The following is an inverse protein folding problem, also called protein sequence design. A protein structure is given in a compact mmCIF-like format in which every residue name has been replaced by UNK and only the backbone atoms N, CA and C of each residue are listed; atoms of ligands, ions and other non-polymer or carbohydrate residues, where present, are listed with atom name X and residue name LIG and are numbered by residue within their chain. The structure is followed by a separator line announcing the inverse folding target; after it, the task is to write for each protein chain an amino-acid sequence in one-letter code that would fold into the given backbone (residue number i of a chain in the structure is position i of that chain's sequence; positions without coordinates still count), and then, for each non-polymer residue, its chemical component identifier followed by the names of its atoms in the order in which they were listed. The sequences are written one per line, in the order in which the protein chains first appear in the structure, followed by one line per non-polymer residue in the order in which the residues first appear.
data_IF_898331683776
#
_entry.id   IF_898331683776
#
_cell.length_a   1.000
_cell.length_b   1.000
_cell.length_c   1.000
_cell.angle_alpha   90.00
_cell.angle_beta   90.00
_cell.angle_gamma   90.00
#
_symmetry.space_group_name_H-M   'P 1'
#
loop_
_entity.id
_entity.type
_entity.pdbx_description
1 polymer ?
#
# COMPACT_ATOMS: atom_id res chain seq x y z
N UNK A 1 -125.44 10.35 41.07
CA UNK A 1 -125.77 9.22 40.49
C UNK A 1 -124.29 8.80 39.57
N UNK A 2 -123.31 7.78 40.34
CA UNK A 2 -124.00 6.33 40.63
C UNK A 2 -122.54 5.97 41.12
N UNK A 3 -122.41 5.76 42.20
CA UNK A 3 -121.13 4.41 42.62
C UNK A 3 -122.48 3.06 42.88
N UNK A 4 -121.84 1.98 42.74
CA UNK A 4 -120.75 1.33 43.26
C UNK A 4 -119.72 0.01 42.34
N UNK A 5 -118.70 0.20 42.00
CA UNK A 5 -117.70 -1.51 42.26
C UNK A 5 -116.79 -1.55 43.33
N UNK A 6 -117.44 -2.00 44.75
CA UNK A 6 -116.35 -2.76 45.78
C UNK A 6 -115.45 -3.66 45.26
N UNK A 7 -113.98 -3.59 45.13
CA UNK A 7 -113.28 -5.11 44.78
C UNK A 7 -113.83 -5.74 45.46
N UNK A 8 -113.95 -6.97 45.44
CA UNK A 8 -114.54 -8.14 45.99
C UNK A 8 -113.55 -8.56 47.08
N UNK A 9 -113.68 -8.28 48.48
CA UNK A 9 -112.79 -9.27 49.74
C UNK A 9 -112.81 -10.95 49.55
N UNK A 10 -111.70 -10.81 50.19
CA UNK A 10 -111.48 -12.69 49.99
C UNK A 10 -110.35 -12.99 49.01
N UNK A 11 -109.34 -12.38 48.82
CA UNK A 11 -108.46 -13.12 48.93
C UNK A 11 -107.78 -13.79 49.87
N UNK A 12 -108.14 -15.27 49.75
CA UNK A 12 -107.45 -16.50 50.96
C UNK A 12 -106.09 -16.27 51.21
N UNK A 13 -105.60 -15.63 52.16
CA UNK A 13 -104.18 -15.52 52.86
C UNK A 13 -103.59 -16.39 52.47
N UNK A 14 -103.61 -17.90 51.92
CA UNK A 14 -103.08 -18.84 51.61
C UNK A 14 -102.34 -18.48 49.98
N UNK A 15 -103.79 -18.07 49.58
CA UNK A 15 -103.59 -17.75 47.87
C UNK A 15 -102.30 -16.66 47.96
N UNK A 16 -102.57 -15.83 48.10
CA UNK A 16 -101.29 -14.31 48.49
C UNK A 16 -100.22 -14.94 48.89
N UNK A 17 -99.93 -15.83 50.10
CA UNK A 17 -98.49 -16.12 50.81
C UNK A 17 -98.15 -17.27 49.47
N UNK A 18 -98.91 -17.89 48.61
CA UNK A 18 -98.38 -18.52 47.67
C UNK A 18 -97.68 -17.95 45.95
N UNK A 19 -98.78 -17.05 46.31
CA UNK A 19 -98.39 -15.82 45.17
C UNK A 19 -96.99 -15.10 45.81
N UNK A 20 -96.35 -14.79 46.65
CA UNK A 20 -95.60 -14.36 47.26
C UNK A 20 -94.30 -15.27 47.42
N UNK A 21 -94.44 -16.72 47.28
CA UNK A 21 -93.88 -17.79 47.36
C UNK A 21 -92.95 -17.92 46.00
N UNK A 22 -93.90 -18.44 44.87
CA UNK A 22 -93.96 -18.13 43.17
C UNK A 22 -93.53 -16.77 42.70
N UNK A 23 -93.40 -15.66 43.24
CA UNK A 23 -92.54 -14.37 42.70
C UNK A 23 -90.84 -14.76 43.25
N UNK A 24 -90.99 -14.55 44.57
CA UNK A 24 -89.65 -15.22 44.78
C UNK A 24 -89.03 -16.16 44.41
N UNK A 25 -89.69 -17.45 44.13
CA UNK A 25 -88.84 -18.26 43.30
C UNK A 25 -88.40 -17.39 41.98
N UNK A 26 -89.01 -17.28 41.02
CA UNK A 26 -89.17 -16.44 39.63
C UNK A 26 -88.10 -15.77 39.65
N UNK A 27 -87.88 -15.04 41.20
CA UNK A 27 -86.65 -13.71 40.83
C UNK A 27 -85.48 -14.33 41.58
N UNK A 28 -85.53 -15.69 42.08
CA UNK A 28 -84.20 -16.09 42.29
C UNK A 28 -84.10 -17.19 41.60
N UNK A 29 -84.52 -18.01 40.54
CA UNK A 29 -84.36 -18.15 38.93
C UNK A 29 -84.13 -17.05 37.88
N UNK A 30 -84.41 -16.14 38.43
CA UNK A 30 -83.98 -15.30 36.94
C UNK A 30 -82.70 -14.44 37.68
N UNK A 31 -82.38 -14.09 39.00
CA UNK A 31 -80.80 -13.88 38.96
C UNK A 31 -80.02 -15.16 39.12
N UNK A 32 -80.02 -16.31 38.88
CA UNK A 32 -79.30 -17.92 38.87
C UNK A 32 -79.06 -17.68 37.59
N UNK A 33 -80.42 -17.44 36.54
CA UNK A 33 -80.41 -17.28 35.20
C UNK A 33 -79.35 -16.06 34.91
N UNK A 34 -79.14 -14.99 35.07
CA UNK A 34 -78.22 -14.04 34.86
C UNK A 34 -77.27 -14.26 34.69
N UNK A 35 -76.52 -14.67 36.56
CA UNK A 35 -75.75 -15.16 36.93
C UNK A 35 -75.12 -16.35 35.93
N UNK A 36 -75.50 -17.35 35.15
CA UNK A 36 -75.46 -18.41 34.02
C UNK A 36 -74.85 -17.72 33.12
N UNK A 37 -75.79 -16.91 32.63
CA UNK A 37 -75.78 -15.73 31.32
C UNK A 37 -74.47 -15.24 31.60
N UNK A 38 -74.09 -14.10 32.26
CA UNK A 38 -73.10 -13.76 32.40
C UNK A 38 -71.71 -14.71 32.28
N UNK A 39 -71.35 -15.52 32.88
CA UNK A 39 -70.48 -16.56 32.79
C UNK A 39 -70.18 -17.40 31.70
N UNK A 40 -71.93 -17.78 30.76
CA UNK A 40 -71.71 -17.98 29.75
C UNK A 40 -70.98 -16.97 28.13
N UNK A 41 -71.20 -15.82 28.44
CA UNK A 41 -70.86 -14.48 27.77
C UNK A 41 -69.53 -14.51 28.32
N UNK A 42 -68.65 -14.70 29.45
CA UNK A 42 -67.35 -14.79 29.70
C UNK A 42 -66.74 -16.14 28.90
N UNK A 43 -67.34 -17.70 29.40
CA UNK A 43 -66.48 -18.41 28.14
C UNK A 43 -66.61 -18.06 27.08
N UNK A 44 -67.64 -17.85 26.36
CA UNK A 44 -68.23 -17.16 24.71
C UNK A 44 -66.60 -16.50 24.32
N UNK A 45 -66.44 -15.47 25.21
CA UNK A 45 -65.28 -14.30 24.73
C UNK A 45 -63.99 -14.95 25.47
N UNK A 46 -63.74 -15.88 25.90
CA UNK A 46 -62.58 -15.96 26.30
C UNK A 46 -62.25 -17.51 25.04
N UNK A 47 -63.35 -17.96 24.84
CA UNK A 47 -63.31 -18.94 23.69
C UNK A 47 -63.02 -18.34 22.15
N UNK A 48 -63.34 -16.84 21.92
CA UNK A 48 -63.29 -16.09 20.74
C UNK A 48 -62.24 -15.71 20.42
N UNK A 49 -61.80 -15.47 21.56
CA UNK A 49 -60.33 -14.97 21.86
C UNK A 49 -58.75 -15.93 21.76
N UNK A 50 -59.55 -16.98 22.58
CA UNK A 50 -58.52 -18.12 22.35
C UNK A 50 -58.65 -18.77 20.76
N UNK A 51 -59.64 -18.55 20.13
CA UNK A 51 -59.84 -18.90 18.20
C UNK A 51 -59.52 -17.91 17.91
N UNK A 52 -59.16 -16.66 18.23
CA UNK A 52 -58.47 -15.46 17.32
C UNK A 52 -56.95 -15.87 17.23
N UNK A 53 -56.23 -15.99 18.55
CA UNK A 53 -54.64 -16.16 18.71
C UNK A 53 -54.23 -17.40 18.40
N UNK A 54 -55.51 -18.66 18.26
CA UNK A 54 -55.11 -19.92 17.53
C UNK A 54 -54.90 -19.66 15.90
N UNK A 55 -55.29 -19.15 15.24
CA UNK A 55 -55.60 -18.44 14.19
C UNK A 55 -54.64 -17.37 13.77
N UNK A 56 -54.52 -16.61 14.51
CA UNK A 56 -53.33 -15.68 14.38
C UNK A 56 -51.78 -16.42 14.13
N UNK A 57 -51.40 -17.16 15.27
CA UNK A 57 -50.98 -17.93 15.17
C UNK A 57 -50.19 -19.00 14.35
N UNK A 58 -51.11 -19.65 13.64
CA UNK A 58 -51.08 -20.83 12.61
C UNK A 58 -51.26 -20.09 11.06
N UNK A 59 -51.72 -18.27 11.10
CA UNK A 59 -50.95 -17.65 9.68
C UNK A 59 -49.93 -16.96 9.56
N UNK A 60 -49.86 -17.08 10.91
CA UNK A 60 -47.42 -16.79 11.56
C UNK A 60 -46.39 -17.82 10.95
N UNK A 61 -47.53 -19.46 11.32
CA UNK A 61 -46.55 -20.50 10.58
C UNK A 61 -46.96 -20.67 9.64
N UNK A 62 -47.82 -20.05 8.82
CA UNK A 62 -47.66 -20.22 7.37
C UNK A 62 -46.97 -19.34 6.56
N UNK A 63 -46.40 -18.26 7.12
CA UNK A 63 -46.12 -17.41 6.96
C UNK A 63 -44.47 -17.46 6.60
N UNK A 64 -44.01 -18.18 8.08
CA UNK A 64 -42.97 -18.41 8.34
C UNK A 64 -42.41 -19.83 7.40
N UNK A 65 -43.15 -20.99 7.35
CA UNK A 65 -42.90 -22.30 6.05
C UNK A 65 -42.94 -21.36 5.04
N UNK A 66 -43.80 -20.30 4.16
CA UNK A 66 -43.58 -19.95 2.87
C UNK A 66 -42.12 -19.10 2.44
N UNK A 67 -41.62 -18.45 3.61
CA UNK A 67 -40.18 -17.91 3.64
C UNK A 67 -39.43 -18.68 3.30
N UNK A 68 -39.61 -19.77 4.77
CA UNK A 68 -38.28 -21.40 4.66
C UNK A 68 -38.78 -21.87 3.25
N UNK A 69 -39.42 -22.08 2.30
CA UNK A 69 -39.55 -22.84 1.20
C UNK A 69 -39.15 -21.67 -0.35
N UNK A 70 -39.46 -20.23 0.18
CA UNK A 70 -38.17 -19.04 -1.22
C UNK A 70 -36.70 -19.39 -0.56
N UNK A 71 -36.80 -19.42 0.85
CA UNK A 71 -35.20 -19.28 0.94
C UNK A 71 -34.27 -20.73 0.62
N UNK A 72 -34.91 -21.86 0.53
CA UNK A 72 -34.49 -23.21 0.15
C UNK A 72 -34.50 -22.90 -1.13
N UNK A 73 -35.86 -22.71 -2.24
CA UNK A 73 -35.31 -22.31 -3.83
C UNK A 73 -34.27 -21.35 -4.00
N UNK A 74 -34.16 -20.41 -3.59
CA UNK A 74 -33.06 -19.34 -3.81
C UNK A 74 -31.64 -19.75 -3.12
N UNK A 75 -31.49 -20.54 -2.16
CA UNK A 75 -30.39 -21.45 -1.85
C UNK A 75 -30.27 -22.70 -2.94
N UNK A 76 -30.99 -23.02 -3.50
CA UNK A 76 -30.90 -24.45 -4.20
C UNK A 76 -30.30 -23.40 -5.91
N UNK A 77 -30.85 -22.54 -6.31
CA UNK A 77 -30.55 -21.95 -7.73
C UNK A 77 -29.48 -21.29 -7.22
N UNK A 78 -28.84 -20.98 -6.09
CA UNK A 78 -27.52 -20.78 -5.56
C UNK A 78 -26.27 -21.62 -5.67
N UNK A 79 -26.79 -22.49 -5.18
CA UNK A 79 -25.97 -23.98 -5.49
C UNK A 79 -25.58 -24.32 -7.08
N UNK A 80 -26.93 -24.55 -7.69
CA UNK A 80 -26.46 -24.51 -8.72
C UNK A 80 -26.01 -23.18 -9.72
N UNK A 81 -26.17 -22.32 -9.44
CA UNK A 81 -25.52 -20.89 -10.06
C UNK A 81 -24.02 -20.74 -9.90
N UNK A 82 -24.08 -19.93 -8.51
CA UNK A 82 -23.01 -19.34 -8.03
C UNK A 82 -21.93 -20.31 -7.71
N UNK A 83 -21.39 -21.24 -7.57
CA UNK A 83 -21.00 -22.66 -6.76
C UNK A 83 -20.10 -22.95 -8.14
N UNK A 84 -20.74 -23.23 -9.43
CA UNK A 84 -20.06 -23.26 -10.78
C UNK A 84 -19.34 -22.14 -11.16
N UNK A 85 -19.58 -21.41 -11.32
CA UNK A 85 -19.03 -19.75 -11.51
C UNK A 85 -18.48 -19.44 -10.43
N UNK A 86 -18.15 -19.47 -9.90
CA UNK A 86 -17.14 -18.78 -8.52
C UNK A 86 -16.03 -20.46 -8.66
N UNK A 87 -16.24 -21.68 -8.86
CA UNK A 87 -15.07 -22.48 -9.00
C UNK A 87 -14.53 -22.46 -10.80
N UNK A 88 -15.34 -21.74 -11.66
CA UNK A 88 -14.75 -21.66 -13.03
C UNK A 88 -14.22 -20.13 -12.95
N UNK A 89 -14.46 -19.72 -11.96
CA UNK A 89 -13.53 -18.43 -12.16
C UNK A 89 -12.05 -18.54 -11.14
N UNK A 90 -12.68 -19.44 -9.90
CA UNK A 90 -11.15 -19.82 -9.46
C UNK A 90 -10.00 -20.41 -10.41
N UNK A 91 -10.65 -22.09 -11.25
CA UNK A 91 -10.40 -22.13 -12.73
C UNK A 91 -9.26 -20.95 -13.31
N UNK A 92 -10.18 -20.47 -14.07
CA UNK A 92 -9.42 -19.68 -14.84
C UNK A 92 -8.07 -18.32 -13.95
N UNK A 93 -8.68 -18.49 -13.17
CA UNK A 93 -7.47 -17.78 -11.88
C UNK A 93 -5.73 -18.39 -11.69
N UNK A 94 -6.44 -19.56 -11.25
CA UNK A 94 -4.96 -20.51 -11.26
C UNK A 94 -4.58 -20.88 -12.24
N UNK A 95 -5.12 -20.46 -14.31
CA UNK A 95 -4.68 -20.47 -15.15
C UNK A 95 -4.05 -19.43 -15.72
N UNK A 96 -4.28 -17.97 -14.95
CA UNK A 96 -3.61 -17.11 -15.38
C UNK A 96 -2.50 -16.78 -14.43
N UNK A 97 -2.32 -17.61 -13.07
CA UNK A 97 -1.49 -17.50 -12.00
C UNK A 97 -0.43 -18.42 -13.21
N UNK A 98 -0.52 -19.87 -13.23
CA UNK A 98 0.47 -20.46 -14.17
C UNK A 98 0.68 -19.72 -15.35
N UNK A 99 0.30 -19.24 -16.11
CA UNK A 99 0.90 -18.50 -16.89
C UNK A 99 1.97 -17.41 -17.06
N UNK A 100 1.19 -16.79 -15.58
CA UNK A 100 1.80 -15.42 -15.23
C UNK A 100 3.76 -15.85 -14.59
N UNK A 101 3.26 -17.19 -13.93
CA UNK A 101 4.44 -17.77 -13.56
C UNK A 101 5.38 -18.28 -14.25
N UNK A 102 5.25 -18.83 -15.63
CA UNK A 102 5.80 -19.11 -17.32
C UNK A 102 6.81 -17.65 -17.54
N UNK A 103 5.58 -16.19 -17.09
CA UNK A 103 6.16 -15.33 -18.47
C UNK A 103 7.37 -14.91 -17.33
N UNK A 104 7.15 -14.72 -16.25
CA UNK A 104 7.51 -13.42 -15.66
C UNK A 104 9.34 -14.23 -15.46
N UNK A 105 9.53 -15.40 -15.02
CA UNK A 105 10.89 -15.35 -15.08
C UNK A 105 11.31 -15.09 -16.81
N UNK A 106 10.92 -14.87 -17.60
CA UNK A 106 11.52 -14.75 -19.20
C UNK A 106 11.47 -13.22 -19.36
N UNK A 107 10.72 -12.51 -18.89
CA UNK A 107 10.88 -11.07 -18.37
C UNK A 107 11.81 -10.52 -17.53
N UNK A 108 11.87 -11.09 -16.71
CA UNK A 108 13.17 -10.57 -15.81
C UNK A 108 14.51 -11.19 -16.51
N UNK A 109 14.99 -12.29 -17.23
CA UNK A 109 15.85 -12.32 -17.95
C UNK A 109 16.17 -11.10 -19.08
N UNK A 110 14.87 -10.96 -19.81
CA UNK A 110 15.00 -9.75 -20.71
C UNK A 110 15.30 -8.17 -19.65
N UNK A 111 14.88 -7.88 -18.51
CA UNK A 111 15.11 -6.55 -17.82
C UNK A 111 16.75 -6.98 -17.88
N UNK A 112 17.49 -7.90 -17.45
CA UNK A 112 19.08 -8.55 -16.79
C UNK A 112 19.71 -7.79 -17.91
N UNK A 113 19.07 -8.69 -18.86
CA UNK A 113 19.84 -8.13 -20.77
C UNK A 113 19.73 -7.05 -20.54
N UNK A 114 18.74 -6.00 -20.76
CA UNK A 114 18.57 -5.11 -20.86
C UNK A 114 20.20 -3.92 -19.56
N UNK A 115 19.68 -4.40 -18.47
CA UNK A 115 20.54 -3.72 -17.55
C UNK A 115 22.33 -4.05 -18.03
N UNK A 116 22.17 -5.43 -18.48
CA UNK A 116 24.20 -5.11 -19.03
C UNK A 116 24.09 -4.77 -20.08
N UNK A 117 23.27 -4.73 -20.98
CA UNK A 117 23.27 -3.81 -22.03
C UNK A 117 23.67 -2.20 -21.76
N UNK A 118 22.81 -1.91 -20.29
CA UNK A 118 22.84 -0.67 -19.94
C UNK A 118 24.55 -0.05 -19.29
N UNK A 119 24.57 -0.81 -18.99
CA UNK A 119 26.12 -1.44 -17.77
C UNK A 119 26.86 -1.01 -18.95
N UNK A 120 27.03 -2.42 -20.72
CA UNK A 120 27.98 -1.93 -21.38
C UNK A 120 28.35 -0.99 -22.09
N UNK A 121 27.07 -0.09 -22.58
CA UNK A 121 27.18 0.87 -22.80
C UNK A 121 27.16 1.97 -21.90
N UNK A 122 27.62 2.36 -20.86
CA UNK A 122 27.97 3.22 -19.55
C UNK A 122 29.20 3.33 -19.83
N UNK A 123 30.05 2.46 -19.81
CA UNK A 123 31.55 1.72 -19.70
C UNK A 123 32.13 2.34 -21.05
N UNK A 124 31.44 2.08 -22.08
CA UNK A 124 31.84 2.22 -23.66
C UNK A 124 31.76 3.98 -23.54
N UNK A 125 31.00 4.79 -23.20
CA UNK A 125 30.49 6.05 -22.79
C UNK A 125 31.69 6.56 -22.11
N UNK A 126 31.79 6.27 -20.71
CA UNK A 126 33.18 6.54 -19.56
C UNK A 126 34.96 6.34 -20.61
N UNK A 127 34.90 4.98 -21.12
CA UNK A 127 36.38 5.40 -22.17
C UNK A 127 35.93 6.32 -23.26
N UNK A 128 34.81 6.38 -23.79
CA UNK A 128 35.02 7.29 -25.20
C UNK A 128 35.23 8.91 -24.08
N UNK A 129 34.18 9.20 -23.15
CA UNK A 129 34.87 10.38 -22.51
C UNK A 129 35.82 10.94 -21.64
N UNK A 130 36.58 9.55 -21.47
CA UNK A 130 38.03 10.00 -20.80
C UNK A 130 38.97 9.80 -22.01
N UNK A 131 38.31 9.10 -23.36
CA UNK A 131 39.27 9.76 -24.40
C UNK A 131 39.55 10.81 -25.27
N UNK A 132 38.28 11.54 -25.02
CA UNK A 132 38.11 13.08 -25.45
C UNK A 132 38.68 13.91 -24.62
N UNK A 133 38.13 13.82 -23.44
CA UNK A 133 38.92 14.85 -22.24
C UNK A 133 40.60 14.63 -22.64
N UNK A 134 40.98 13.45 -23.34
CA UNK A 134 42.52 13.44 -23.24
C UNK A 134 42.46 14.43 -24.72
N UNK A 135 42.50 14.19 -25.38
CA UNK A 135 42.50 14.52 -26.65
C UNK A 135 42.02 16.17 -26.46
N UNK A 136 40.91 16.47 -26.09
CA UNK A 136 40.80 18.18 -26.06
C UNK A 136 41.84 19.06 -24.89
N UNK A 137 42.66 17.89 -24.18
CA UNK A 137 43.60 18.65 -23.43
C UNK A 137 44.98 19.07 -24.30
N UNK A 138 45.33 20.24 -23.39
CA UNK A 138 46.35 20.86 -24.34
C UNK A 138 48.27 20.01 -24.41
N UNK A 139 48.41 20.26 -25.35
CA UNK A 139 49.72 19.68 -25.01
C UNK A 139 50.66 19.62 -24.68
N UNK A 140 51.23 20.91 -23.78
CA UNK A 140 51.30 20.78 -22.29
C UNK A 140 51.16 20.26 -21.41
N UNK A 141 50.20 20.06 -21.93
CA UNK A 141 49.36 19.22 -20.25
C UNK A 141 49.58 18.02 -20.18
N UNK A 142 49.02 17.33 -21.71
CA UNK A 142 49.27 15.78 -21.84
C UNK A 142 50.76 15.48 -22.14
N UNK A 143 51.71 16.40 -22.05
CA UNK A 143 53.09 16.01 -22.09
C UNK A 143 53.61 15.92 -20.91
N UNK A 144 53.08 16.77 -19.65
CA UNK A 144 53.52 16.92 -18.36
C UNK A 144 52.63 15.93 -17.95
N UNK A 145 51.06 15.09 -17.83
CA UNK A 145 50.58 14.06 -17.55
C UNK A 145 51.58 12.92 -17.51
N UNK A 146 51.99 12.78 -18.98
CA UNK A 146 52.62 11.46 -19.34
C UNK A 146 53.93 11.40 -19.01
N UNK A 147 54.84 12.76 -18.55
CA UNK A 147 55.93 12.60 -17.93
C UNK A 147 56.41 12.43 -16.41
N UNK A 148 55.05 12.88 -15.64
CA UNK A 148 55.04 12.96 -14.50
C UNK A 148 53.81 11.51 -13.56
N UNK A 149 52.47 11.49 -14.29
CA UNK A 149 51.87 10.57 -13.51
C UNK A 149 51.49 9.32 -14.05
N UNK A 150 52.14 9.02 -15.33
CA UNK A 150 51.92 8.17 -15.77
C UNK A 150 50.61 6.89 -15.94
N UNK A 151 49.65 7.96 -16.55
CA UNK A 151 48.56 7.69 -16.81
C UNK A 151 48.32 8.06 -18.87
N UNK A 152 48.37 7.16 -19.50
CA UNK A 152 48.11 7.28 -20.54
C UNK A 152 46.91 6.74 -21.05
N UNK A 153 45.72 7.06 -21.94
CA UNK A 153 45.78 5.82 -22.92
C UNK A 153 46.18 5.10 -24.07
N UNK A 154 47.50 5.97 -24.29
CA UNK A 154 48.11 5.60 -25.40
C UNK A 154 48.70 4.48 -25.55
N UNK A 155 49.14 3.61 -26.27
CA UNK A 155 50.61 2.80 -27.07
C UNK A 155 51.97 3.13 -26.21
N UNK A 156 51.97 1.87 -25.20
CA UNK A 156 53.33 2.05 -24.36
C UNK A 156 54.79 2.69 -25.26
N UNK A 157 54.45 2.64 -27.17
CA UNK A 157 55.86 3.29 -27.46
C UNK A 157 55.66 4.71 -27.09
N UNK A 158 54.33 5.41 -27.59
CA UNK A 158 54.70 6.62 -27.45
C UNK A 158 54.97 7.77 -25.92
N UNK A 159 54.27 6.64 -25.32
CA UNK A 159 54.93 7.19 -23.55
C UNK A 159 56.25 6.92 -23.51
N UNK A 160 57.25 5.91 -24.45
CA UNK A 160 58.72 5.64 -24.26
C UNK A 160 59.18 7.18 -25.25
N UNK A 161 58.67 7.49 -26.03
CA UNK A 161 58.96 8.44 -27.17
C UNK A 161 59.21 9.71 -26.75
N UNK A 162 58.07 9.97 -25.72
CA UNK A 162 57.95 11.44 -25.15
C UNK A 162 58.42 11.87 -23.86
N UNK A 163 58.83 10.55 -22.64
CA UNK A 163 60.05 10.60 -21.95
C UNK A 163 61.46 10.91 -22.19
N UNK A 164 61.24 9.85 -23.95
CA UNK A 164 62.64 10.42 -24.12
C UNK A 164 63.21 12.02 -24.69
N UNK A 165 62.34 12.48 -25.47
CA UNK A 165 61.92 13.86 -26.01
C UNK A 165 62.29 15.07 -24.79
N UNK A 166 61.68 14.53 -23.78
CA UNK A 166 61.64 15.07 -22.31
C UNK A 166 62.81 15.35 -21.41
N UNK A 167 63.33 14.19 -21.97
CA UNK A 167 64.89 14.13 -20.85
C UNK A 167 65.94 14.43 -22.09
N UNK A 168 65.86 14.45 -23.55
CA UNK A 168 66.70 15.06 -24.21
C UNK A 168 66.90 16.50 -24.26
N UNK A 169 65.20 17.34 -24.25
CA UNK A 169 65.32 18.86 -23.91
C UNK A 169 66.16 19.50 -22.44
N UNK A 170 65.27 18.85 -21.50
CA UNK A 170 66.21 19.16 -20.37
C UNK A 170 67.78 18.87 -20.04
N UNK A 171 68.65 18.17 -20.92
CA UNK A 171 70.14 17.45 -21.39
C UNK A 171 70.16 18.77 -22.11
N UNK A 172 69.88 19.26 -23.01
CA UNK A 172 69.75 20.23 -24.13
C UNK A 172 70.12 21.36 -23.18
N UNK A 173 68.94 21.67 -22.84
CA UNK A 173 68.52 22.79 -21.99
C UNK A 173 69.95 23.24 -20.55
N UNK A 174 70.17 22.02 -19.97
CA UNK A 174 71.10 22.34 -19.24
C UNK A 174 72.64 22.37 -19.57
N UNK A 175 72.82 22.10 -21.17
CA UNK A 175 74.21 21.98 -21.93
C UNK A 175 73.77 23.46 -22.03
N UNK A 176 73.45 24.15 -22.91
CA UNK A 176 73.20 25.51 -22.74
C UNK A 176 72.67 26.46 -21.93
N UNK A 177 72.58 26.15 -20.73
CA UNK A 177 72.88 27.35 -19.90
C UNK A 177 73.82 27.26 -19.29
N UNK A 178 74.70 26.01 -19.38
CA UNK A 178 76.40 25.33 -18.89
C UNK A 178 77.25 26.54 -19.81
N UNK A 179 76.87 26.48 -21.08
CA UNK A 179 77.49 26.98 -22.42
C UNK A 179 77.47 28.94 -22.03
N UNK A 180 76.25 29.29 -21.52
CA UNK A 180 76.10 30.18 -21.81
C UNK A 180 76.34 31.11 -20.11
N UNK A 181 76.56 30.30 -18.90
CA UNK A 181 77.30 30.95 -17.79
C UNK A 181 78.38 30.39 -18.18
N UNK A 182 79.16 29.66 -18.72
CA UNK A 182 80.57 29.23 -18.91
C UNK A 182 81.27 30.59 -19.43
N UNK A 183 80.80 31.76 -20.37
CA UNK A 183 80.92 32.74 -20.95
C UNK A 183 80.85 34.36 -19.57
N UNK A 184 79.82 34.06 -18.77
CA UNK A 184 80.31 34.94 -17.44
C UNK A 184 80.83 35.01 -16.35
N UNK A 185 81.22 34.10 -16.13
CA UNK A 185 81.89 33.59 -15.25
C UNK A 185 83.15 33.90 -15.43
N UNK A 186 84.00 33.64 -16.91
CA UNK A 186 85.24 33.80 -17.15
C UNK A 186 85.90 35.48 -17.33
N UNK A 187 84.59 36.07 -17.49
CA UNK A 187 84.88 37.87 -17.99
C UNK A 187 84.77 38.30 -16.46
N UNK A 188 84.34 38.10 -15.61
CA UNK A 188 84.24 38.72 -14.35
C UNK A 188 85.35 38.37 -13.43
N UNK A 189 86.15 37.44 -13.43
CA UNK A 189 86.99 37.03 -12.42
C UNK A 189 88.74 37.89 -12.68
N UNK A 190 88.59 38.12 -13.92
CA UNK A 190 90.05 38.73 -14.01
C UNK A 190 90.14 40.29 -14.24
N UNK A 191 88.86 40.87 -13.33
CA UNK A 191 88.86 42.61 -13.26
C UNK A 191 88.97 42.84 -11.73
N UNK A 192 89.52 41.80 -11.03
CA UNK A 192 89.67 42.39 -9.81
C UNK A 192 90.88 41.79 -8.77
N UNK A 193 91.84 41.48 -10.40
CA UNK A 193 93.29 40.90 -9.38
C UNK A 193 94.28 41.97 -10.19
N UNK A 194 94.13 43.17 -9.12
CA UNK A 194 95.77 43.94 -9.55
C UNK A 194 96.53 43.45 -8.41
N UNK A 195 97.76 42.87 -8.79
CA UNK A 195 99.18 41.88 -7.47
C UNK A 195 100.21 43.07 -8.46
N UNK A 196 100.34 44.04 -7.25
CA UNK A 196 101.70 44.94 -7.29
C UNK A 196 102.48 44.50 -7.59
N UNK A 197 103.62 45.81 -7.73
CA UNK A 197 105.27 45.39 -7.99
C UNK A 197 106.27 46.83 -7.58
N UNK A 198 106.04 47.20 -6.03
CA UNK A 198 107.13 47.61 -5.66
C UNK A 198 107.32 47.50 -4.00
N UNK A 199 107.84 47.89 -3.42
CA UNK A 199 110.13 47.41 -3.42
C UNK A 199 110.08 47.24 -1.77
N UNK A 200 111.46 46.82 -1.72
CA UNK A 200 112.52 46.49 -0.65
C UNK A 200 112.27 46.69 0.87
N UNK A 201 113.09 45.78 1.25
CA UNK A 201 113.56 46.05 2.69
C UNK A 201 112.77 45.86 3.49
N UNK A 202 112.69 45.41 4.76
CA UNK A 202 113.59 44.71 5.93
C UNK A 202 113.30 45.56 7.28
N UNK A 203 114.09 45.19 8.31
CA UNK A 203 112.93 44.63 9.40
C UNK A 203 113.36 45.09 10.72
N UNK A 204 112.55 44.89 12.38
CA UNK A 204 112.94 45.12 12.93
C UNK A 204 110.95 44.92 13.91
N UNK A 205 111.02 43.80 14.93
CA UNK A 205 111.44 43.58 15.86
C UNK A 205 110.87 44.51 16.65
N UNK A 206 109.79 44.30 17.46
CA UNK A 206 110.05 44.31 19.44
C UNK A 206 108.83 43.27 19.94
#
# INVERSE_FOLDING_TARGET
MENPATPLESTDPRLAVAVRRLDQVVQLAAQRNLRFEKRIQELENRIALGLQNARSQTLDMQDSKKRLEEAEKALDLSFDTWIPLIRQNIGTSEKHIGELEEVLPQKLQSIEGIHELYKSGRRRAQILETELSWLTMSWFEQVRRTALLQESPRSKRWQRNVRILTYLFILIGSTYTSMNMGDYTISQISRWWPGDSSNSTEPTQH
#
